data_IF_519626051192
#
_entry.id   IF_519626051192
#
_cell.length_a   1.000
_cell.length_b   1.000
_cell.length_c   1.000
_cell.angle_alpha   90.00
_cell.angle_beta   90.00
_cell.angle_gamma   90.00
#
_symmetry.space_group_name_H-M   'P 1'
#
loop_
_entity.id
_entity.type
_entity.pdbx_description
1 polymer ?
#
# COMPACT_ATOMS: atom_id res chain seq x y z
N UNK A 1 -10.06 8.35 5.84
CA UNK A 1 -10.88 8.02 4.53
C UNK A 1 -10.57 8.00 3.61
N UNK A 2 -12.17 7.13 3.31
CA UNK A 2 -12.33 6.00 2.26
C UNK A 2 -13.24 6.60 0.79
N UNK A 3 -12.67 6.48 -0.25
CA UNK A 3 -12.97 6.70 -1.24
C UNK A 3 -13.33 5.17 -2.41
N UNK A 4 -14.03 4.98 -3.13
CA UNK A 4 -14.10 3.94 -4.46
C UNK A 4 -14.25 4.78 -5.78
N UNK A 5 -13.26 4.64 -6.17
CA UNK A 5 -13.21 5.02 -8.26
C UNK A 5 -14.19 4.36 -8.82
N UNK A 6 -14.71 3.34 -8.33
CA UNK A 6 -15.58 2.43 -8.66
C UNK A 6 -14.66 1.31 -10.49
N UNK A 7 -13.76 1.39 -10.80
CA UNK A 7 -12.82 1.72 -11.76
C UNK A 7 -10.91 1.12 -11.43
N UNK A 8 -10.99 0.37 -12.40
CA UNK A 8 -9.54 -0.05 -12.45
C UNK A 8 -8.62 0.67 -13.40
N UNK A 9 -9.41 1.30 -14.31
CA UNK A 9 -8.98 1.94 -15.56
C UNK A 9 -9.48 3.60 -15.64
N UNK A 10 -9.91 4.18 -14.42
CA UNK A 10 -10.29 5.58 -14.73
C UNK A 10 -9.35 6.41 -13.99
N UNK A 11 -8.59 7.01 -14.44
CA UNK A 11 -7.45 8.16 -13.93
C UNK A 11 -8.19 9.70 -13.34
N UNK A 12 -9.19 9.63 -14.12
CA UNK A 12 -9.68 11.36 -14.24
C UNK A 12 -10.29 10.85 -13.16
N UNK A 13 -11.54 10.21 -13.13
CA UNK A 13 -12.34 9.61 -11.80
C UNK A 13 -11.24 9.83 -10.90
N UNK A 14 -10.29 8.96 -10.30
CA UNK A 14 -10.02 9.06 -9.36
C UNK A 14 -8.84 10.76 -8.64
N UNK A 15 -8.63 11.27 -10.20
CA UNK A 15 -8.18 12.36 -9.99
C UNK A 15 -9.31 13.09 -8.87
N UNK A 16 -10.17 13.06 -9.73
CA UNK A 16 -11.51 13.72 -9.00
C UNK A 16 -11.92 13.57 -7.40
N UNK A 17 -11.52 12.40 -7.39
CA UNK A 17 -11.73 12.16 -6.05
C UNK A 17 -10.73 12.15 -4.85
N UNK A 18 -9.93 12.59 -5.47
CA UNK A 18 -8.30 13.14 -4.51
C UNK A 18 -8.61 14.31 -4.30
N UNK A 19 -9.18 15.01 -5.56
CA UNK A 19 -9.26 16.70 -5.12
C UNK A 19 -10.23 16.68 -4.34
N UNK A 20 -11.60 16.15 -4.25
CA UNK A 20 -12.76 16.59 -3.55
C UNK A 20 -12.30 16.24 -1.71
N UNK A 21 -11.49 15.17 -1.89
CA UNK A 21 -11.11 14.54 -0.61
C UNK A 21 -10.44 15.03 0.09
N UNK A 22 -9.04 16.04 -0.92
CA UNK A 22 -8.12 17.53 -0.17
C UNK A 22 -8.85 18.62 0.49
N UNK A 23 -10.29 19.04 -0.62
CA UNK A 23 -11.02 20.11 -0.64
C UNK A 23 -11.77 20.05 0.59
N UNK A 24 -12.51 18.95 0.69
CA UNK A 24 -13.69 18.59 2.13
C UNK A 24 -13.16 18.16 2.85
N UNK A 25 -12.36 17.57 2.90
CA UNK A 25 -11.62 16.52 4.35
C UNK A 25 -10.46 16.70 4.60
N UNK A 26 -9.35 17.40 4.01
CA UNK A 26 -8.90 18.23 4.03
C UNK A 26 -7.33 17.36 4.21
N UNK A 27 -7.24 16.09 3.59
CA UNK A 27 -6.27 15.36 3.16
C UNK A 27 -5.20 15.99 2.13
N UNK A 28 -4.38 14.94 3.05
CA UNK A 28 -2.87 15.86 2.63
C UNK A 28 -1.73 14.42 2.17
N UNK A 29 -2.00 13.13 3.03
CA UNK A 29 -1.71 11.63 2.50
C UNK A 29 -2.48 11.46 1.62
N UNK A 30 -2.48 10.78 0.14
CA UNK A 30 -3.21 9.91 -0.37
C UNK A 30 -2.38 8.52 -0.60
N UNK A 31 -3.29 7.56 -0.17
CA UNK A 31 -2.99 6.06 -0.53
C UNK A 31 -3.83 5.42 -1.79
N UNK A 32 -3.57 4.90 -2.63
CA UNK A 32 -4.28 4.37 -3.77
C UNK A 32 -4.17 2.69 -3.78
N UNK A 33 -5.30 2.14 -4.19
CA UNK A 33 -5.57 0.40 -4.53
C UNK A 33 -6.54 0.11 -5.03
N UNK A 34 -6.42 1.09 -6.96
CA UNK A 34 -6.98 1.40 -7.95
C UNK A 34 -6.32 0.97 -8.81
N UNK A 35 -5.35 0.01 -9.40
CA UNK A 35 -4.71 -0.20 -10.45
C UNK A 35 -4.55 0.74 -11.66
N UNK A 36 -4.78 0.92 -12.75
CA UNK A 36 -4.75 2.32 -13.64
C UNK A 36 -5.08 3.44 -12.94
N UNK A 37 -6.03 3.29 -12.28
CA UNK A 37 -6.41 4.87 -12.34
C UNK A 37 -5.95 4.85 -11.33
N UNK A 38 -5.08 4.72 -10.25
CA UNK A 38 -4.13 5.24 -9.57
C UNK A 38 -3.29 6.27 -10.10
N UNK A 39 -2.58 6.44 -11.43
CA UNK A 39 -2.22 7.59 -12.09
C UNK A 39 -2.86 8.69 -11.72
N UNK A 40 -3.90 8.74 -11.61
CA UNK A 40 -4.86 10.04 -11.27
C UNK A 40 -4.64 10.33 -9.80
N UNK A 41 -4.20 9.63 -9.00
CA UNK A 41 -4.23 10.21 -7.84
C UNK A 41 -2.93 10.78 -7.61
N UNK A 42 -1.87 10.32 -8.51
CA UNK A 42 -0.14 11.13 -8.46
C UNK A 42 -0.47 12.93 -9.37
N UNK A 43 -1.24 12.95 -10.51
CA UNK A 43 -1.54 13.93 -10.74
C UNK A 43 -2.16 14.85 -9.92
N UNK A 44 -3.53 14.53 -9.30
CA UNK A 44 -4.25 15.19 -8.34
C UNK A 44 -2.89 15.75 -6.56
N UNK A 45 -2.12 14.69 -6.41
CA UNK A 45 -1.08 15.32 -5.57
C UNK A 45 0.01 16.22 -5.94
N UNK A 46 0.48 16.13 -7.39
CA UNK A 46 1.20 16.97 -7.45
C UNK A 46 0.31 18.42 -8.12
N UNK A 47 -0.92 18.47 -8.02
CA UNK A 47 -1.59 19.58 -8.20
C UNK A 47 -1.89 20.52 -7.10
N UNK A 48 -1.71 19.69 -5.76
CA UNK A 48 -2.02 20.13 -4.71
C UNK A 48 -1.14 20.60 -3.62
N UNK A 49 0.33 19.60 -4.07
CA UNK A 49 1.49 19.78 -3.43
C UNK A 49 1.23 18.70 -2.08
N UNK A 50 0.36 18.12 -2.33
CA UNK A 50 0.37 16.87 -1.23
C UNK A 50 1.20 15.33 -1.65
N UNK A 51 0.62 14.56 -0.66
CA UNK A 51 2.03 12.95 -0.70
C UNK A 51 1.28 12.60 -1.12
N UNK A 52 1.35 10.97 -2.03
CA UNK A 52 1.09 9.61 -2.66
C UNK A 52 1.79 8.66 -1.90
N UNK A 53 1.48 7.87 -1.60
CA UNK A 53 1.41 6.02 -1.20
C UNK A 53 0.66 5.85 -2.69
N UNK A 54 2.20 4.83 -3.28
CA UNK A 54 1.98 4.00 -4.55
C UNK A 54 1.57 2.53 -3.97
N UNK A 55 1.40 1.73 -5.19
CA UNK A 55 1.11 0.12 -4.68
C UNK A 55 1.82 -0.46 -5.62
N UNK A 56 2.10 -1.84 -4.94
CA UNK A 56 2.54 -3.11 -6.05
C UNK A 56 3.65 -3.13 -6.12
N UNK A 57 4.53 -2.12 -6.47
CA UNK A 57 5.76 -1.75 -7.05
C UNK A 57 6.46 -0.60 -6.32
N UNK A 58 7.35 -0.58 -6.76
CA UNK A 58 8.42 0.94 -7.18
C UNK A 58 7.91 1.95 -7.63
N UNK A 59 6.86 2.84 -7.45
CA UNK A 59 6.32 3.50 -8.07
C UNK A 59 6.94 4.83 -8.93
N UNK A 60 7.79 5.22 -7.33
CA UNK A 60 8.73 6.69 -7.59
C UNK A 60 9.85 5.93 -8.74
N UNK A 61 10.23 5.06 -8.33
CA UNK A 61 11.41 4.74 -9.65
C UNK A 61 11.05 4.39 -11.15
N UNK A 62 9.11 4.04 -11.37
CA UNK A 62 8.83 3.77 -12.20
C UNK A 62 8.23 5.26 -13.35
N UNK A 63 7.65 6.22 -12.13
CA UNK A 63 7.66 7.34 -13.07
C UNK A 63 8.92 8.24 -12.97
N UNK A 64 10.03 8.17 -12.02
CA UNK A 64 11.40 8.71 -12.54
C UNK A 64 11.60 8.82 -13.92
N UNK A 65 10.96 7.27 -14.58
CA UNK A 65 12.11 6.81 -15.66
C UNK A 65 10.70 6.82 -17.30
N UNK A 66 9.93 7.68 -16.83
CA UNK A 66 8.76 7.33 -17.63
C UNK A 66 8.34 8.92 -18.17
N UNK A 67 7.50 8.96 -19.07
CA UNK A 67 7.22 9.85 -19.93
C UNK A 67 6.60 11.52 -18.69
N UNK A 68 6.62 11.08 -17.67
CA UNK A 68 6.13 12.21 -17.11
C UNK A 68 6.96 11.97 -15.05
N UNK A 69 8.15 12.19 -15.14
CA UNK A 69 9.47 12.27 -14.33
C UNK A 69 8.74 12.93 -12.83
N UNK A 70 8.42 14.15 -13.70
CA UNK A 70 7.70 14.95 -11.89
C UNK A 70 6.40 14.35 -11.38
N UNK A 71 5.62 13.45 -11.65
CA UNK A 71 5.11 12.24 -11.10
C UNK A 71 5.68 11.67 -9.68
N UNK A 72 7.02 11.47 -9.88
CA UNK A 72 8.34 10.65 -8.85
C UNK A 72 7.78 11.81 -7.85
N UNK A 73 7.42 12.99 -8.22
CA UNK A 73 8.51 13.68 -6.53
C UNK A 73 7.04 14.01 -5.86
N UNK A 74 6.03 13.48 -5.63
CA UNK A 74 5.16 13.35 -4.57
C UNK A 74 4.85 11.91 -4.24
N UNK A 75 5.22 10.95 -4.44
CA UNK A 75 5.19 9.63 -4.27
C UNK A 75 6.05 9.14 -3.26
N UNK A 76 6.01 9.67 -1.92
CA UNK A 76 7.15 8.90 -0.60
C UNK A 76 7.28 7.83 -0.72
N UNK A 77 6.64 6.92 -1.18
CA UNK A 77 6.84 5.09 -0.65
C UNK A 77 5.72 4.64 -1.78
N UNK A 78 6.06 3.22 -1.82
CA UNK A 78 5.19 2.34 -2.50
C UNK A 78 5.07 1.14 -1.49
N UNK A 79 3.46 0.58 -1.19
CA UNK A 79 3.66 -0.69 -0.72
C UNK A 79 4.04 -1.72 -1.74
N UNK A 80 4.94 -2.67 -1.69
CA UNK A 80 5.03 -3.89 -2.23
C UNK A 80 4.29 -5.20 -2.21
N UNK A 81 4.29 -5.57 -3.43
CA UNK A 81 3.79 -6.94 -3.55
C UNK A 81 4.40 -7.46 -3.93
N UNK A 82 5.90 -8.30 -3.62
CA UNK A 82 6.86 -8.96 -4.40
C UNK A 82 6.58 -10.42 -4.45
N UNK A 83 5.60 -10.62 -5.59
CA UNK A 83 5.20 -11.57 -6.38
C UNK A 83 6.22 -12.93 -6.89
N UNK A 84 7.54 -12.49 -6.98
CA UNK A 84 8.68 -13.01 -7.35
C UNK A 84 9.07 -13.98 -5.70
N UNK A 85 9.34 -12.70 -4.81
CA UNK A 85 9.64 -13.52 -3.47
C UNK A 85 9.00 -14.54 -2.96
N UNK A 86 7.45 -14.13 -3.31
CA UNK A 86 6.19 -15.06 -3.11
C UNK A 86 6.60 -16.53 -3.38
N UNK A 87 6.76 -16.76 -4.82
CA UNK A 87 6.71 -17.48 -5.27
C UNK A 87 8.30 -18.01 -5.02
N UNK A 88 9.19 -17.83 -4.56
CA UNK A 88 10.77 -18.46 -4.11
C UNK A 88 10.26 -19.33 -2.95
N UNK A 89 9.59 -18.28 -1.85
CA UNK A 89 9.00 -18.76 -0.76
C UNK A 89 7.93 -20.05 -0.79
N UNK A 90 6.83 -20.19 -1.44
CA UNK A 90 6.41 -21.42 -2.06
C UNK A 90 6.92 -22.68 -2.10
N UNK A 91 8.50 -22.23 -3.49
CA UNK A 91 8.79 -23.69 -4.09
C UNK A 91 10.20 -23.82 -3.01
N UNK A 92 10.48 -23.38 -1.92
CA UNK A 92 11.08 -23.71 -0.57
C UNK A 92 9.99 -24.15 0.44
N UNK A 93 9.50 -24.07 0.28
CA UNK A 93 8.43 -25.19 1.80
C UNK A 93 7.60 -25.88 0.58
N UNK A 94 7.89 -26.63 -0.47
CA UNK A 94 7.90 -27.36 -1.28
C UNK A 94 8.63 -28.39 -1.27
N UNK A 95 10.36 -27.76 -1.36
CA UNK A 95 11.32 -28.65 -1.75
C UNK A 95 11.49 -28.93 -0.40
N UNK A 96 11.30 -28.35 0.80
CA UNK A 96 11.23 -28.78 2.51
C UNK A 96 9.86 -29.84 2.96
N UNK A 97 9.32 -30.23 1.86
CA UNK A 97 8.11 -31.14 1.64
C UNK A 97 6.59 -30.55 3.23
N UNK A 98 6.48 -29.55 2.47
CA UNK A 98 5.53 -29.11 3.61
C UNK A 98 4.27 -28.73 2.58
N UNK A 99 2.76 -29.56 2.96
CA UNK A 99 1.46 -29.38 2.15
C UNK A 99 1.08 -28.29 1.63
N UNK A 100 1.57 -27.43 0.92
CA UNK A 100 1.04 -26.26 0.22
C UNK A 100 0.03 -26.60 -0.46
N UNK A 101 -0.32 -27.63 -0.97
CA UNK A 101 -1.46 -27.77 -2.36
C UNK A 101 -2.69 -27.41 -1.78
N UNK A 102 -3.57 -27.48 -2.61
CA UNK A 102 -4.87 -26.80 -2.77
C UNK A 102 -5.38 -26.01 -1.35
N UNK A 103 -4.37 -25.32 -0.62
CA UNK A 103 -4.55 -24.65 0.24
C UNK A 103 -4.56 -23.17 -0.28
N UNK A 104 -5.32 -21.61 0.50
CA UNK A 104 -4.80 -20.66 0.60
C UNK A 104 -4.03 -20.05 1.59
N UNK A 105 -2.64 -20.06 1.07
CA UNK A 105 -1.45 -19.89 1.73
C UNK A 105 -1.07 -18.16 1.71
N UNK A 106 -1.36 -17.98 2.94
CA UNK A 106 -1.27 -16.41 3.13
C UNK A 106 0.14 -15.79 3.51
N UNK A 107 0.75 -15.64 2.30
CA UNK A 107 2.16 -14.61 3.01
C UNK A 107 2.30 -13.27 3.16
N UNK A 108 3.35 -12.85 3.68
CA UNK A 108 3.24 -11.81 4.37
C UNK A 108 4.73 -11.03 4.74
N UNK A 109 5.05 -10.41 6.11
CA UNK A 109 6.55 -9.78 5.61
C UNK A 109 7.14 -10.83 6.33
N UNK A 110 6.81 -12.18 7.02
CA UNK A 110 8.11 -12.96 7.29
C UNK A 110 8.56 -13.72 5.94
N UNK A 111 7.95 -13.65 4.82
CA UNK A 111 8.45 -14.46 3.34
C UNK A 111 8.95 -13.25 2.90
N UNK A 112 8.73 -12.20 2.90
CA UNK A 112 9.09 -10.72 2.42
C UNK A 112 8.31 -10.43 0.96
N UNK A 113 7.04 -11.17 1.24
CA UNK A 113 5.86 -10.98 0.17
C UNK A 113 4.93 -9.58 0.12
N UNK A 114 5.50 -9.04 0.86
CA UNK A 114 4.70 -7.38 1.04
C UNK A 114 5.76 -6.65 1.87
N UNK A 115 6.13 -5.29 1.50
CA UNK A 115 7.14 -4.39 2.33
C UNK A 115 6.82 -2.89 1.86
N UNK A 116 7.43 -2.09 1.97
CA UNK A 116 7.68 -0.62 1.28
C UNK A 116 8.88 -0.51 0.93
N UNK A 117 8.84 0.83 -0.24
CA UNK A 117 9.64 1.26 -0.62
C UNK A 117 10.84 2.27 0.57
N UNK A 118 11.89 1.95 0.60
CA UNK A 118 13.38 2.65 1.50
C UNK A 118 13.91 3.14 0.44
N UNK A 119 13.70 3.86 -0.26
CA UNK A 119 14.93 4.49 -1.16
C UNK A 119 15.10 6.05 -0.44
N UNK A 120 15.94 6.57 -1.22
CA UNK A 120 16.66 7.94 -0.86
C UNK A 120 15.45 9.03 -0.62
N UNK A 121 15.06 9.34 -1.94
CA UNK A 121 13.61 10.44 -1.34
C UNK A 121 13.19 9.96 -0.40
N UNK A 122 12.53 8.61 -0.13
CA UNK A 122 11.52 8.20 1.38
C UNK A 122 12.37 8.68 2.53
N UNK A 123 13.54 8.48 2.24
CA UNK A 123 14.29 9.07 3.29
C UNK A 123 14.76 10.64 3.85
N UNK A 124 14.55 11.25 2.93
CA UNK A 124 14.73 12.65 2.76
C UNK A 124 13.79 13.32 2.81
N UNK A 125 12.61 12.60 2.70
CA UNK A 125 10.97 13.12 2.73
C UNK A 125 10.17 13.10 3.73
N UNK A 126 10.38 11.70 4.71
CA UNK A 126 9.75 10.79 6.26
C UNK A 126 10.85 11.50 7.47
N UNK A 127 9.59 11.87 7.99
CA UNK A 127 10.85 12.37 9.00
C UNK A 127 11.49 10.85 9.74
N UNK A 128 12.52 11.25 10.47
CA UNK A 128 13.00 9.67 11.13
C UNK A 128 12.09 8.99 12.41
N UNK A 129 11.26 10.14 13.11
CA UNK A 129 10.54 9.50 13.71
C UNK A 129 9.26 8.63 13.33
N UNK A 130 8.80 9.16 12.49
CA UNK A 130 8.09 8.20 11.23
C UNK A 130 8.19 7.11 10.55
N UNK A 131 9.89 7.13 10.21
CA UNK A 131 10.31 5.97 10.25
C UNK A 131 10.76 4.97 11.17
N UNK A 132 10.75 5.24 12.32
CA UNK A 132 11.73 4.63 13.44
C UNK A 132 9.97 3.59 14.03
N UNK A 133 8.80 4.81 13.55
CA UNK A 133 7.51 3.83 14.20
C UNK A 133 7.49 3.14 13.24
N UNK A 134 7.98 3.04 12.08
CA UNK A 134 7.29 2.30 10.85
C UNK A 134 8.15 1.02 11.09
N UNK A 135 9.27 1.22 11.59
CA UNK A 135 10.35 -0.50 11.63
C UNK A 135 10.05 -0.89 12.99
N UNK A 136 9.79 -0.25 14.14
CA UNK A 136 9.17 -0.82 15.14
C UNK A 136 7.75 -1.27 15.17
N UNK A 137 6.85 -0.99 14.22
CA UNK A 137 5.36 -1.88 14.06
C UNK A 137 5.66 -2.96 12.99
N UNK A 138 6.71 -2.75 12.41
CA UNK A 138 7.83 -4.13 11.29
C UNK A 138 7.85 -4.91 12.37
N UNK A 139 8.90 -5.22 13.57
CA UNK A 139 9.28 -6.00 14.10
C UNK A 139 8.04 -6.27 14.86
N UNK A 140 7.04 -6.02 15.18
CA UNK A 140 5.63 -6.02 16.26
C UNK A 140 5.08 -7.24 15.46
N UNK A 141 5.06 -6.93 14.30
CA UNK A 141 4.08 -7.36 13.41
C UNK A 141 5.00 -9.23 13.34
N UNK A 142 6.53 -9.36 12.64
CA UNK A 142 7.19 -10.13 12.65
C UNK A 142 7.78 -10.81 13.73
N UNK A 143 7.25 -10.54 15.47
CA UNK A 143 7.45 -11.43 16.65
C UNK A 143 6.32 -11.81 16.93
N UNK A 144 5.03 -11.01 16.32
CA UNK A 144 3.80 -11.45 16.62
C UNK A 144 2.85 -10.84 17.33
N UNK A 145 3.58 -9.72 18.26
CA UNK A 145 2.86 -9.04 19.12
C UNK A 145 1.71 -7.97 18.27
N UNK A 146 1.72 -7.44 16.91
CA UNK A 146 0.81 -7.46 16.21
C UNK A 146 0.46 -8.58 15.11
N UNK A 147 -1.13 -8.87 15.73
CA UNK A 147 -1.66 -9.41 13.90
C UNK A 147 -2.29 -8.67 13.33
N UNK A 148 -1.73 -8.67 12.06
CA UNK A 148 -2.59 -8.01 11.16
C UNK A 148 -3.77 -8.97 10.88
N UNK A 149 -4.94 -8.28 11.05
CA UNK A 149 -6.55 -9.11 10.98
C UNK A 149 -6.80 -8.75 9.04
N UNK A 150 -6.82 -9.56 8.46
CA UNK A 150 -7.60 -9.79 6.94
C UNK A 150 -9.29 -10.02 7.49
N UNK A 151 -9.59 -9.61 6.17
CA UNK A 151 -11.41 -9.43 6.23
C UNK A 151 -11.66 -11.12 6.46
N UNK A 152 -11.01 -12.33 5.86
CA UNK A 152 -11.48 -13.47 6.14
C UNK A 152 -11.17 -13.60 7.60
N UNK A 153 -10.52 -13.23 8.40
CA UNK A 153 -10.72 -13.42 9.71
C UNK A 153 -11.86 -12.95 10.31
N UNK A 154 -12.87 -12.49 10.10
CA UNK A 154 -14.39 -12.19 10.33
C UNK A 154 -15.08 -12.93 9.82
N UNK A 155 -15.79 -14.04 11.18
CA UNK A 155 -16.94 -14.61 10.72
C UNK A 155 -18.00 -14.16 9.60
N UNK A 156 -18.35 -12.95 9.41
CA UNK A 156 -19.58 -11.99 8.76
C UNK A 156 -18.33 -10.90 8.04
N UNK A 157 -19.30 -9.91 7.68
CA UNK A 157 -19.24 -8.93 7.12
C UNK A 157 -19.29 -7.29 7.90
N UNK A 158 -20.53 -7.74 8.81
CA UNK A 158 -20.57 -7.05 9.93
C UNK A 158 -19.66 -6.92 10.83
N UNK A 159 -19.12 -8.13 11.22
CA UNK A 159 -17.96 -7.44 12.28
C UNK A 159 -16.38 -7.23 11.60
N UNK A 160 -16.14 -7.49 10.27
CA UNK A 160 -15.65 -6.60 9.51
C UNK A 160 -15.75 -5.08 9.71
N UNK A 161 -17.57 -4.73 9.39
CA UNK A 161 -17.47 -3.49 9.70
C UNK A 161 -17.50 -2.97 10.55
N UNK A 162 -17.88 -3.63 11.64
CA UNK A 162 -17.50 -3.17 13.43
C UNK A 162 -15.93 -3.09 13.77
N UNK A 163 -15.09 -3.39 12.87
CA UNK A 163 -13.91 -3.15 12.94
C UNK A 163 -13.36 -1.69 12.36
N UNK A 164 -13.80 -1.47 11.46
CA UNK A 164 -13.78 -0.69 10.43
C UNK A 164 -14.44 0.93 11.18
N UNK A 165 -15.66 0.56 11.68
CA UNK A 165 -16.23 2.29 12.04
C UNK A 165 -15.65 2.07 13.51
N UNK A 166 -14.88 1.17 14.54
CA UNK A 166 -14.08 1.48 15.76
C UNK A 166 -12.87 2.06 15.66
N UNK A 167 -12.31 2.45 14.05
CA UNK A 167 -11.09 2.48 14.03
C UNK A 167 -11.13 4.49 12.82
N UNK A 168 -12.51 4.43 12.54
CA UNK A 168 -12.70 5.19 11.41
C UNK A 168 -12.51 6.64 12.37
N UNK A 169 -11.52 7.94 11.59
CA UNK A 169 -11.48 9.07 12.48
C UNK A 169 -12.87 10.04 12.37
#
# INVERSE_FOLDING_TARGET
>A
IKASVGSWTDPAKMKELCLSQARDKKADVFYQVAGGSGGGLFEACKELGTWAIGVDSDQYAYYKDSENPELADVILTSMLKNVGDSFVAFFEDVENGEDVWGKLNRLGLKEKSVGYVDNEFFQQNVPQEIRDKMAESQEKILSGEITVKSYYDFANEAEYQQLLDSVAP
#
